data_IF_049897909076
#
_entry.id   IF_049897909076
#
_cell.length_a   1.000
_cell.length_b   1.000
_cell.length_c   1.000
_cell.angle_alpha   90.00
_cell.angle_beta   90.00
_cell.angle_gamma   90.00
#
_symmetry.space_group_name_H-M   'P 1'
#
loop_
_entity.id
_entity.type
_entity.pdbx_description
1 polymer ?
#
# COMPACT_ATOMS: atom_id res chain seq x y z
N UNK A 1 -11.39 -2.19 -0.69
CA UNK A 1 -9.94 -2.03 -1.00
C UNK A 1 -9.18 -2.66 0.80
N UNK A 2 -8.27 -3.69 1.13
CA UNK A 2 -7.95 -4.47 2.13
C UNK A 2 -6.52 -3.81 2.24
N UNK A 3 -5.88 -3.67 3.29
CA UNK A 3 -4.65 -3.41 4.05
C UNK A 3 -3.63 -4.72 4.85
N UNK A 4 -2.73 -4.42 4.99
CA UNK A 4 -1.64 -5.84 5.72
C UNK A 4 -0.29 -5.27 6.11
N UNK A 5 -0.46 -4.83 7.38
CA UNK A 5 1.11 -4.18 7.88
C UNK A 5 2.28 -5.67 7.53
N UNK A 6 3.59 -5.32 7.04
CA UNK A 6 4.16 -6.26 7.29
C UNK A 6 5.68 -5.47 7.76
N UNK A 7 6.32 -5.33 8.87
CA UNK A 7 7.63 -4.80 9.36
C UNK A 7 7.21 -3.57 8.88
N UNK A 8 8.11 -2.78 8.46
CA UNK A 8 8.21 -1.32 7.90
C UNK A 8 7.20 -1.10 6.46
N UNK A 9 6.39 -2.33 6.21
CA UNK A 9 5.87 -1.64 4.58
C UNK A 9 4.46 -2.31 4.98
N UNK A 10 3.23 -1.40 4.22
CA UNK A 10 2.04 -1.61 4.21
C UNK A 10 1.48 -1.46 2.70
N UNK A 11 0.95 -3.12 2.44
CA UNK A 11 0.46 -3.60 1.48
C UNK A 11 -0.86 -3.52 1.14
N UNK A 12 -1.23 -2.43 -0.25
CA UNK A 12 -2.70 -2.75 -0.35
C UNK A 12 -3.10 -3.75 -1.36
N UNK A 13 -4.47 -4.93 -1.51
CA UNK A 13 -4.47 -5.60 -2.07
C UNK A 13 -6.46 -5.68 -1.85
N UNK A 14 -6.70 -6.18 -3.18
CA UNK A 14 -8.20 -6.97 -3.29
C UNK A 14 -8.30 -7.82 -3.36
N UNK A 15 -9.45 -8.39 -3.15
CA UNK A 15 -9.79 -10.02 -3.62
C UNK A 15 -10.58 -9.74 -4.83
N UNK A 16 -10.10 -10.89 -5.74
CA UNK A 16 -10.52 -11.18 -7.11
C UNK A 16 -11.11 -12.35 -7.66
N UNK A 17 -11.69 -12.70 -8.72
CA UNK A 17 -12.30 -14.39 -8.43
C UNK A 17 -11.60 -15.69 -8.42
N UNK A 18 -9.96 -15.31 -9.12
CA UNK A 18 -8.88 -15.93 -9.11
C UNK A 18 -7.74 -16.16 -7.82
N UNK A 19 -7.98 -14.85 -7.17
CA UNK A 19 -7.46 -15.03 -5.93
C UNK A 19 -6.98 -13.49 -5.47
N UNK A 20 -5.71 -12.86 -5.09
CA UNK A 20 -5.81 -11.46 -4.99
C UNK A 20 -4.90 -10.73 -5.62
N UNK A 21 -4.84 -9.41 -5.78
CA UNK A 21 -4.38 -8.29 -6.43
C UNK A 21 -3.74 -7.40 -5.37
N UNK A 22 -2.71 -7.21 -5.89
CA UNK A 22 -1.61 -6.54 -5.33
C UNK A 22 -1.75 -4.84 -5.86
N UNK A 23 -2.22 -3.98 -5.10
CA UNK A 23 -2.58 -2.43 -5.87
C UNK A 23 -2.10 -1.79 -5.72
N UNK A 24 -0.66 -1.97 -3.90
CA UNK A 24 0.56 -1.16 -3.95
C UNK A 24 1.03 -1.65 -2.67
N UNK A 25 2.21 -1.46 -2.45
CA UNK A 25 3.54 -1.52 -1.35
C UNK A 25 4.14 -0.34 -1.31
N UNK A 26 3.73 0.12 0.24
CA UNK A 26 4.17 1.79 0.46
C UNK A 26 5.71 0.59 1.55
N UNK A 27 6.80 1.49 1.55
CA UNK A 27 7.65 1.65 2.43
C UNK A 27 7.37 2.75 3.50
N UNK A 28 6.91 2.35 4.82
CA UNK A 28 6.32 3.14 6.10
C UNK A 28 6.87 4.84 5.62
N UNK A 29 8.07 5.29 6.20
CA UNK A 29 8.55 6.64 6.83
C UNK A 29 8.96 7.30 5.43
N UNK A 30 9.59 6.71 4.71
CA UNK A 30 10.01 7.16 3.35
C UNK A 30 8.97 7.54 2.33
N UNK A 31 8.08 6.61 2.02
CA UNK A 31 7.19 6.53 1.01
C UNK A 31 5.87 7.46 1.47
N UNK A 32 5.56 7.32 2.84
CA UNK A 32 4.19 8.24 3.24
C UNK A 32 4.32 9.94 3.10
N UNK A 33 5.62 10.33 3.66
CA UNK A 33 6.20 12.01 3.63
C UNK A 33 5.91 12.18 1.91
N UNK A 34 6.51 10.99 0.83
CA UNK A 34 6.21 11.97 -0.77
C UNK A 34 4.83 11.67 -1.40
N UNK A 35 4.05 10.64 -0.74
CA UNK A 35 2.61 10.76 -1.10
C UNK A 35 1.58 11.91 -0.31
N UNK A 36 2.21 12.39 0.54
CA UNK A 36 1.48 13.34 0.84
C UNK A 36 1.79 15.10 0.76
N UNK A 37 2.96 14.74 -0.19
CA UNK A 37 3.89 16.04 -0.71
C UNK A 37 3.17 16.66 -2.06
N UNK A 38 2.93 15.21 -2.92
CA UNK A 38 2.42 15.40 -4.24
C UNK A 38 0.87 15.65 -4.58
N UNK A 39 0.31 16.52 -3.27
CA UNK A 39 -1.50 17.06 -3.17
C UNK A 39 -1.36 18.89 -2.96
N UNK A 40 0.13 18.75 -3.26
CA UNK A 40 0.04 20.43 -3.71
C UNK A 40 -0.69 21.44 -5.13
#
# INVERSE_FOLDING_TARGET
MRSFPVKNYLIFYRTIDEGIEIARILHGSQDIETIFQDEG
#
